data_IF_449056578213
#
_entry.id   IF_449056578213
#
_cell.length_a   1.000
_cell.length_b   1.000
_cell.length_c   1.000
_cell.angle_alpha   90.00
_cell.angle_beta   90.00
_cell.angle_gamma   90.00
#
_symmetry.space_group_name_H-M   'P 1'
#
loop_
_entity.id
_entity.type
_entity.pdbx_description
1 polymer ?
#
# COMPACT_ATOMS: atom_id res chain seq x y z
N UNK A 1 20.41 -3.59 -4.18
CA UNK A 1 19.33 -2.80 -4.08
C UNK A 1 19.62 -1.56 -3.43
N UNK A 2 19.80 -2.05 -2.13
CA UNK A 2 19.71 -0.85 -0.77
C UNK A 2 21.08 0.17 -1.32
N UNK A 3 22.54 -0.38 -2.02
CA UNK A 3 23.51 0.70 -2.16
C UNK A 3 22.84 1.46 -3.20
N UNK A 4 21.97 0.88 -4.14
CA UNK A 4 21.92 1.91 -5.27
C UNK A 4 20.99 3.06 -4.74
N UNK A 5 19.88 3.00 -3.91
CA UNK A 5 18.85 3.69 -3.32
C UNK A 5 19.57 5.12 -2.60
N UNK A 6 20.75 4.66 -1.82
CA UNK A 6 21.57 5.08 -0.88
C UNK A 6 22.50 6.20 -1.79
N UNK A 7 23.14 5.49 -2.74
CA UNK A 7 23.63 6.20 -3.86
C UNK A 7 22.55 7.66 -4.46
N UNK A 8 21.93 6.87 -4.83
CA UNK A 8 20.24 8.26 -5.30
C UNK A 8 20.20 9.05 -4.27
N UNK A 9 19.76 8.97 -2.81
CA UNK A 9 20.14 9.49 -1.98
C UNK A 9 20.55 10.90 -1.79
N UNK A 10 21.92 10.18 -1.46
CA UNK A 10 22.76 10.77 -1.19
C UNK A 10 23.19 12.10 -2.08
N UNK A 11 23.31 11.29 -3.63
CA UNK A 11 23.02 12.53 -4.61
C UNK A 11 21.96 13.87 -4.83
N UNK A 12 20.94 13.05 -4.63
CA UNK A 12 19.19 14.01 -4.24
C UNK A 12 19.66 15.20 -3.09
N UNK A 13 20.25 14.77 -1.87
CA UNK A 13 20.37 15.66 -0.51
C UNK A 13 21.63 16.54 -1.51
N UNK A 14 22.58 16.04 -2.33
CA UNK A 14 24.07 17.13 -2.41
C UNK A 14 23.58 18.17 -3.33
N UNK A 15 22.31 17.78 -4.39
CA UNK A 15 21.99 18.43 -5.25
C UNK A 15 20.25 19.19 -4.76
N UNK A 16 20.10 19.57 -3.63
CA UNK A 16 19.08 20.34 -2.67
C UNK A 16 17.76 19.36 -3.42
N UNK A 17 18.13 17.97 -4.00
CA UNK A 17 16.25 17.33 -4.44
C UNK A 17 16.01 16.49 -3.28
N UNK A 18 16.02 16.47 -2.30
CA UNK A 18 16.08 15.57 -0.93
C UNK A 18 14.69 15.17 -0.97
N UNK A 19 13.75 15.27 -1.03
CA UNK A 19 12.01 15.10 -1.44
C UNK A 19 12.02 14.05 -2.76
N UNK A 20 12.86 14.64 -3.53
CA UNK A 20 12.46 13.93 -4.56
C UNK A 20 12.41 12.37 -4.59
N UNK A 21 13.53 11.87 -3.49
CA UNK A 21 13.76 10.62 -3.12
C UNK A 21 12.26 10.15 -2.72
N UNK A 22 11.34 10.70 -1.48
CA UNK A 22 10.16 10.30 -1.00
C UNK A 22 8.98 10.26 -2.09
N UNK A 23 9.27 11.22 -3.32
CA UNK A 23 8.27 11.06 -4.13
C UNK A 23 7.97 9.91 -5.25
N UNK A 24 9.76 9.25 -5.27
CA UNK A 24 10.02 8.35 -6.33
C UNK A 24 9.48 6.98 -5.61
N UNK A 25 9.81 6.95 -4.28
CA UNK A 25 9.34 5.67 -3.30
C UNK A 25 7.52 5.76 -3.48
N UNK A 26 6.92 6.92 -2.84
CA UNK A 26 5.60 6.44 -2.81
C UNK A 26 5.00 6.67 -3.90
N UNK A 27 5.26 7.08 -5.57
CA UNK A 27 4.98 6.72 -6.52
C UNK A 27 5.04 5.59 -7.47
N UNK A 28 5.81 4.78 -6.84
CA UNK A 28 6.41 3.08 -7.28
C UNK A 28 5.51 2.71 -6.16
N UNK A 29 4.79 2.93 -5.17
CA UNK A 29 3.97 1.92 -3.83
C UNK A 29 2.71 2.33 -4.94
N UNK A 30 2.04 3.56 -4.93
CA UNK A 30 0.97 3.84 -5.54
C UNK A 30 0.71 2.70 -6.96
N UNK A 31 2.07 3.05 -7.56
CA UNK A 31 1.75 2.33 -9.12
C UNK A 31 1.80 0.92 -8.71
N UNK A 32 2.52 0.60 -7.68
CA UNK A 32 2.42 -1.52 -7.75
C UNK A 32 1.16 -1.69 -7.04
N UNK A 33 0.40 -0.89 -6.02
CA UNK A 33 -0.74 -0.89 -5.39
C UNK A 33 -2.01 -1.05 -7.06
N UNK A 34 -2.09 -0.19 -7.52
CA UNK A 34 -2.91 -0.07 -8.75
C UNK A 34 -2.54 -1.24 -9.64
N UNK A 35 -1.44 -1.46 -9.75
CA UNK A 35 -0.98 -2.87 -10.98
C UNK A 35 -1.57 -4.17 -10.12
N UNK A 36 -1.73 -4.29 -8.57
CA UNK A 36 -1.88 -5.32 -7.96
C UNK A 36 -3.81 -5.82 -7.85
N UNK A 37 -4.18 -4.06 -7.72
CA UNK A 37 -5.16 -4.18 -7.44
C UNK A 37 -6.37 -4.64 -8.86
N UNK A 38 -5.39 -3.98 -9.76
CA UNK A 38 -6.30 -4.03 -11.25
C UNK A 38 -6.01 -5.43 -12.42
N UNK A 39 -4.97 -5.12 -12.39
CA UNK A 39 -4.45 -6.57 -13.47
C UNK A 39 -4.69 -8.29 -12.23
N UNK A 40 -4.35 -8.19 -10.89
CA UNK A 40 -4.24 -8.85 -9.92
C UNK A 40 -5.15 -9.93 -9.43
N UNK A 41 -6.18 -9.01 -8.92
CA UNK A 41 -7.36 -8.78 -8.19
C UNK A 41 -8.44 -9.03 -9.05
N UNK A 42 -9.21 -10.40 -9.43
CA UNK A 42 -10.56 -10.27 -10.06
C UNK A 42 -11.66 -10.55 -8.71
N UNK A 43 -12.42 -9.78 -8.85
CA UNK A 43 -13.68 -10.00 -8.01
C UNK A 43 -14.61 -11.26 -8.61
N UNK A 44 -14.34 -11.64 -10.02
CA UNK A 44 -14.81 -12.33 -10.11
C UNK A 44 -14.47 -13.73 -9.91
N UNK A 45 -13.37 -14.12 -9.81
CA UNK A 45 -12.46 -15.32 -9.24
C UNK A 45 -11.32 -15.00 -8.09
N UNK A 46 -11.95 -14.15 -7.01
CA UNK A 46 -11.11 -13.76 -5.98
C UNK A 46 -9.81 -14.89 -5.49
N UNK A 47 -8.37 -14.41 -6.22
CA UNK A 47 -7.20 -15.14 -5.29
C UNK A 47 -7.24 -15.14 -3.91
N UNK A 48 -6.85 -15.74 -3.30
CA UNK A 48 -6.73 -15.91 -1.77
C UNK A 48 -5.07 -15.05 -1.40
N UNK A 49 -4.51 -15.69 -1.92
CA UNK A 49 -3.31 -15.12 -2.21
C UNK A 49 -2.96 -14.15 -2.54
N UNK A 50 -3.46 -13.60 -3.66
CA UNK A 50 -3.28 -11.93 -4.08
C UNK A 50 -4.02 -10.70 -3.09
N UNK A 51 -4.87 -11.56 -2.84
CA UNK A 51 -6.25 -10.85 -1.39
C UNK A 51 -5.21 -10.61 0.23
N UNK A 52 -4.38 -11.63 0.27
CA UNK A 52 -3.20 -11.31 1.51
C UNK A 52 -2.14 -10.91 1.27
N UNK A 53 -1.66 -10.78 -0.42
CA UNK A 53 -0.48 -9.63 -0.87
C UNK A 53 -1.28 -8.19 -0.40
N UNK A 54 -2.52 -8.12 -0.93
CA UNK A 54 -2.91 -6.48 -1.06
C UNK A 54 -3.39 -6.15 0.71
N UNK A 55 -3.92 -6.85 1.53
CA UNK A 55 -3.70 -6.88 2.50
C UNK A 55 -2.56 -6.74 3.63
N UNK A 56 -1.48 -7.71 3.38
CA UNK A 56 0.17 -7.29 4.10
C UNK A 56 0.52 -6.34 3.65
N UNK A 57 0.10 -5.06 2.70
CA UNK A 57 0.32 -3.92 2.40
C UNK A 57 0.13 -3.03 3.56
N UNK A 58 -0.81 -2.77 4.31
CA UNK A 58 -1.32 -2.49 5.80
C UNK A 58 0.42 -2.12 6.46
N UNK A 59 1.18 -2.75 6.46
CA UNK A 59 2.69 -3.13 7.23
C UNK A 59 3.20 -1.81 6.11
N UNK A 60 3.62 -2.04 4.70
CA UNK A 60 4.49 -1.60 3.89
C UNK A 60 3.93 -0.08 4.15
N UNK A 61 2.38 0.36 3.91
CA UNK A 61 2.25 1.49 4.04
C UNK A 61 2.64 2.51 5.52
N UNK A 62 2.33 1.83 6.72
CA UNK A 62 2.77 2.25 7.69
C UNK A 62 4.23 2.31 7.70
N UNK A 63 5.61 1.65 7.28
CA UNK A 63 6.86 1.79 6.64
C UNK A 63 7.02 3.16 5.97
N UNK A 64 6.16 3.36 5.03
CA UNK A 64 6.02 4.48 3.85
C UNK A 64 5.84 5.86 4.45
N UNK A 65 4.80 5.54 5.43
CA UNK A 65 4.67 6.91 6.09
C UNK A 65 5.57 7.47 7.20
N UNK A 66 6.45 6.26 7.74
CA UNK A 66 7.50 6.40 8.80
C UNK A 66 8.41 7.41 7.89
N UNK A 67 9.07 6.78 6.66
CA UNK A 67 9.88 7.11 5.98
C UNK A 67 9.50 8.86 5.01
N UNK A 68 8.21 8.74 4.81
CA UNK A 68 7.90 10.32 4.10
C UNK A 68 7.95 11.31 5.30
N UNK A 69 8.26 11.14 6.87
CA UNK A 69 8.55 12.58 7.56
C UNK A 69 9.65 12.84 7.96
N UNK A 70 10.69 12.56 6.58
CA UNK A 70 11.71 13.11 6.47
C UNK A 70 11.91 14.01 5.09
N UNK A 71 10.63 14.43 4.91
CA UNK A 71 10.94 15.14 3.70
C UNK A 71 9.48 16.19 3.78
N UNK A 72 9.15 16.35 4.75
CA UNK A 72 8.05 17.21 5.46
C UNK A 72 7.94 18.52 5.27
N UNK A 73 9.02 19.45 4.69
CA UNK A 73 9.50 20.23 4.52
C UNK A 73 9.01 20.78 3.23
N UNK A 74 9.04 19.58 2.60
CA UNK A 74 8.13 19.56 0.90
C UNK A 74 6.44 19.51 1.17
N UNK A 75 6.67 20.96 0.51
CA UNK A 75 4.41 21.02 0.50
C UNK A 75 3.98 19.67 0.02
N UNK A 76 4.32 19.26 -1.12
CA UNK A 76 3.88 18.23 -2.46
C UNK A 76 4.25 16.55 -1.53
N UNK A 77 5.38 16.44 -0.71
CA UNK A 77 5.27 15.51 0.22
C UNK A 77 4.14 15.40 1.70
N UNK A 78 3.51 16.55 2.24
CA UNK A 78 2.94 16.60 3.19
C UNK A 78 1.63 16.51 2.40
N UNK A 79 1.07 17.01 1.33
CA UNK A 79 -0.65 16.78 -0.10
C UNK A 79 0.11 15.57 0.27
N UNK A 80 0.39 14.47 -0.29
CA UNK A 80 -0.03 13.03 -0.27
C UNK A 80 0.17 12.38 0.51
N UNK A 81 1.47 12.72 1.58
CA UNK A 81 1.00 12.06 2.85
C UNK A 81 -0.18 12.04 3.37
N UNK A 82 -0.96 12.88 3.33
CA UNK A 82 -2.36 13.17 4.50
C UNK A 82 -3.40 12.00 3.05
N UNK A 83 -3.23 12.37 2.05
CA UNK A 83 -4.08 11.39 0.98
C UNK A 83 -3.70 10.13 1.39
N UNK A 84 -2.44 8.99 1.73
CA UNK A 84 -1.55 8.33 2.38
C UNK A 84 -2.30 7.78 3.36
N UNK A 85 -2.19 8.83 4.14
CA UNK A 85 -2.83 8.61 5.87
C UNK A 85 -4.70 8.38 5.69
N UNK A 86 -5.38 8.71 5.01
CA UNK A 86 -6.47 8.95 4.67
C UNK A 86 -6.94 7.12 3.87
N UNK A 87 -6.10 6.80 3.29
CA UNK A 87 -5.91 5.39 2.51
C UNK A 87 -5.71 4.31 4.01
N UNK A 88 -4.87 4.73 4.65
CA UNK A 88 -4.81 3.88 6.16
C UNK A 88 -6.01 3.49 6.79
N UNK A 89 -6.46 4.56 7.12
CA UNK A 89 -7.75 4.05 7.89
C UNK A 89 -8.93 3.06 7.56
N UNK A 90 -8.73 2.71 5.92
CA UNK A 90 -8.74 1.62 5.32
C UNK A 90 -8.17 -0.16 5.91
N UNK A 91 -6.73 0.10 5.88
CA UNK A 91 -6.26 -0.41 6.32
C UNK A 91 -6.27 -1.03 7.41
N UNK A 92 -6.61 0.31 8.94
CA UNK A 92 -6.78 -0.13 10.07
C UNK A 92 -7.93 -0.32 10.73
N UNK A 93 -9.06 -0.84 9.59
CA UNK A 93 -10.64 -1.44 9.97
C UNK A 93 -10.31 -3.15 10.00
N UNK A 94 -9.32 -3.87 9.57
CA UNK A 94 -9.15 -5.15 9.69
C UNK A 94 -7.98 -5.62 10.60
N UNK A 95 -7.30 -7.03 10.59
CA UNK A 95 -6.57 -7.15 11.52
C UNK A 95 -6.12 -8.65 10.52
N UNK A 96 -4.57 -8.86 11.03
CA UNK A 96 -3.79 -9.76 10.50
C UNK A 96 -3.29 -10.45 11.49
N UNK A 97 -3.51 -11.92 11.67
CA UNK A 97 -3.17 -13.03 12.84
C UNK A 97 -2.10 -13.85 12.18
N UNK A 98 -1.12 -14.02 12.82
CA UNK A 98 0.08 -14.89 12.02
C UNK A 98 -0.31 -16.21 12.85
N UNK A 99 -0.87 -16.94 12.11
CA UNK A 99 -1.37 -18.86 13.06
C UNK A 99 -1.02 -19.65 11.51
N UNK A 100 -0.49 -20.73 11.89
CA UNK A 100 -0.46 -21.93 11.02
C UNK A 100 -1.97 -22.73 10.35
N UNK A 101 -2.30 -22.60 9.33
CA UNK A 101 -3.28 -22.97 8.85
C UNK A 101 -3.60 -22.61 7.23
N UNK A 102 -4.43 -23.89 6.36
CA UNK A 102 -4.16 -24.06 4.98
C UNK A 102 -5.11 -22.49 4.46
N UNK A 103 -4.91 -22.61 3.08
CA UNK A 103 -5.14 -20.89 2.54
C UNK A 103 -7.13 -21.85 2.27
N UNK A 104 -7.46 -20.28 2.97
CA UNK A 104 -9.08 -20.52 2.98
C UNK A 104 -9.60 -19.16 2.77
N UNK A 105 -10.58 -19.33 2.17
CA UNK A 105 -11.78 -18.33 1.91
C UNK A 105 -13.36 -18.67 2.13
N UNK A 106 -13.46 -17.83 3.89
CA UNK A 106 -14.81 -18.23 3.99
C UNK A 106 -15.98 -17.04 3.59
N UNK A 107 -16.61 -17.36 2.48
CA UNK A 107 -17.43 -16.23 2.28
C UNK A 107 -18.32 -15.83 2.79
N UNK A 108 -19.11 -16.54 3.89
CA UNK A 108 -20.17 -16.13 4.65
C UNK A 108 -19.85 -15.22 5.77
N UNK A 109 -18.63 -15.82 6.47
CA UNK A 109 -17.75 -14.63 7.49
C UNK A 109 -17.00 -13.43 7.16
N UNK A 110 -16.68 -13.50 5.29
CA UNK A 110 -15.64 -12.90 4.83
C UNK A 110 -14.37 -12.85 5.27
N UNK A 111 -13.46 -14.03 5.78
CA UNK A 111 -12.76 -14.09 6.41
C UNK A 111 -11.88 -14.79 5.31
N UNK A 112 -10.35 -14.25 5.57
CA UNK A 112 -9.15 -14.99 4.83
C UNK A 112 -8.61 -15.18 5.71
N UNK A 113 -8.28 -16.79 5.27
CA UNK A 113 -7.01 -17.46 5.92
C UNK A 113 -6.16 -17.70 4.82
N UNK A 114 -4.90 -18.06 5.26
CA UNK A 114 -3.77 -18.50 4.68
C UNK A 114 -2.69 -19.67 5.54
N UNK A 115 -1.97 -20.11 4.78
CA UNK A 115 -0.98 -20.72 5.69
C UNK A 115 -0.08 -19.74 6.22
N UNK A 116 -0.17 -19.37 7.54
CA UNK A 116 0.65 -18.43 8.44
C UNK A 116 0.10 -17.27 8.60
N UNK A 117 -1.01 -17.11 8.12
CA UNK A 117 -2.30 -16.12 8.39
C UNK A 117 -3.41 -16.25 8.50
N UNK A 118 -4.27 -15.39 9.51
CA UNK A 118 -5.50 -14.91 9.36
C UNK A 118 -5.74 -13.68 9.15
N UNK A 119 -6.78 -13.45 7.84
CA UNK A 119 -7.32 -11.78 8.26
C UNK A 119 -8.85 -11.67 8.41
N UNK A 120 -9.01 -10.49 9.00
CA UNK A 120 -10.27 -10.18 9.59
C UNK A 120 -11.21 -9.08 8.11
N UNK A 121 -10.45 -8.84 7.17
CA UNK A 121 -10.74 -7.68 5.68
C UNK A 121 -11.72 -8.74 5.20
N UNK A 122 -12.82 -7.14 4.87
CA UNK A 122 -14.11 -8.20 4.16
C UNK A 122 -14.01 -7.48 2.80
N UNK A 123 -14.41 -7.90 1.76
CA UNK A 123 -14.73 -7.62 0.65
C UNK A 123 -15.43 -6.20 0.82
N UNK A 124 -16.37 -5.95 1.37
CA UNK A 124 -16.28 -4.32 1.29
C UNK A 124 -15.27 -3.42 1.48
N UNK A 125 -14.15 -3.74 2.92
CA UNK A 125 -13.15 -2.85 2.80
C UNK A 125 -12.28 -2.94 1.93
N UNK A 126 -12.06 -4.28 1.10
CA UNK A 126 -11.10 -4.73 0.16
C UNK A 126 -11.48 -3.81 -1.24
N UNK A 127 -12.81 -3.87 -1.45
CA UNK A 127 -13.45 -2.86 -2.60
C UNK A 127 -13.32 -1.25 -2.28
N UNK A 128 -12.82 -0.65 -0.64
CA UNK A 128 -13.04 0.85 -0.52
C UNK A 128 -11.57 1.09 -0.88
N UNK A 129 -10.45 0.25 -0.39
CA UNK A 129 -8.89 0.00 -0.42
C UNK A 129 -8.70 0.49 -2.43
N UNK A 130 -9.60 -0.90 -3.28
CA UNK A 130 -9.18 -0.59 -4.75
C UNK A 130 -9.75 0.92 -5.16
N UNK A 131 -10.49 1.11 -4.52
CA UNK A 131 -11.38 2.47 -4.99
C UNK A 131 -10.45 3.68 -5.12
N UNK A 132 -9.94 3.73 -3.55
CA UNK A 132 -9.27 5.09 -3.09
C UNK A 132 -8.06 4.73 -3.98
N UNK A 133 -7.22 3.63 -4.02
CA UNK A 133 -5.94 3.52 -4.82
C UNK A 133 -6.28 3.58 -5.97
N UNK A 134 -7.27 3.56 -6.83
CA UNK A 134 -7.56 4.11 -8.20
C UNK A 134 -7.78 5.45 -8.31
N UNK A 135 -8.06 5.96 -7.80
CA UNK A 135 -8.76 7.39 -7.64
C UNK A 135 -7.14 8.21 -7.08
N UNK A 136 -6.41 7.99 -6.36
CA UNK A 136 -5.41 8.27 -6.19
C UNK A 136 -4.35 8.32 -6.91
N UNK A 137 -4.27 7.05 -7.87
CA UNK A 137 -3.00 6.67 -8.71
C UNK A 137 -3.50 7.54 -10.39
N UNK A 138 -4.99 7.85 -10.08
CA UNK A 138 -5.69 8.59 -11.32
C UNK A 138 -4.91 9.89 -11.15
N UNK A 139 -5.34 10.57 -9.94
CA UNK A 139 -4.66 11.93 -9.26
C UNK A 139 -3.19 12.35 -9.83
N UNK A 140 -2.27 11.42 -9.58
CA UNK A 140 -1.17 11.69 -9.85
C UNK A 140 -0.79 11.35 -10.95
N UNK A 141 -1.38 10.93 -11.86
CA UNK A 141 -1.07 10.52 -13.25
C UNK A 141 -1.36 11.62 -14.19
N UNK A 142 -2.70 12.07 -14.11
CA UNK A 142 -3.53 13.16 -14.46
C UNK A 142 -3.68 14.10 -13.44
N UNK A 143 -2.90 15.45 -13.60
CA UNK A 143 -2.86 16.20 -11.66
C UNK A 143 -3.75 17.39 -12.65
#
# INVERSE_FOLDING_TARGET
MQKAYNDIDQHLRQSGRESTVGLIIMGGWIEAMYLATQLAYDPLDPDAVVIQKIAEQKYTLTSLLSFLKNYYDDPVVVYYTKKLKYLKNYFDQYEIYFEKGDLEIDYGKQVLRSSGANMTITEDILEQIIGYIHKLRSEVTFP
#
